data_IF_371741391140
#
_entry.id   IF_371741391140
#
_cell.length_a   1.000
_cell.length_b   1.000
_cell.length_c   1.000
_cell.angle_alpha   90.00
_cell.angle_beta   90.00
_cell.angle_gamma   90.00
#
_symmetry.space_group_name_H-M   'P 1'
#
loop_
_entity.id
_entity.type
_entity.pdbx_description
1 polymer ?
#
# COMPACT_ATOMS: atom_id res chain seq x y z
N UNK A 1 9.61 1.45 -13.90
CA UNK A 1 8.83 0.00 -13.13
C UNK A 1 9.23 0.43 -11.76
N UNK A 2 8.14 0.67 -10.97
CA UNK A 2 7.61 -0.17 -9.66
C UNK A 2 6.08 0.79 -9.31
N UNK A 3 5.15 -0.01 -9.37
CA UNK A 3 3.76 -0.47 -9.56
C UNK A 3 3.44 -0.99 -8.61
N UNK A 4 4.68 -2.38 -7.92
CA UNK A 4 4.00 -3.22 -7.08
C UNK A 4 3.62 -3.18 -5.99
N UNK A 5 4.42 -2.02 -5.08
CA UNK A 5 4.24 -1.77 -3.82
C UNK A 5 2.71 -1.61 -3.30
N UNK A 6 1.78 -0.98 -3.98
CA UNK A 6 0.82 -0.66 -3.18
C UNK A 6 -0.21 -2.28 -3.17
N UNK A 7 0.34 -3.57 -4.15
CA UNK A 7 -1.06 -4.20 -4.54
C UNK A 7 -0.62 -4.88 -2.72
N UNK A 8 0.24 -5.02 -2.15
CA UNK A 8 0.37 -5.81 -0.75
C UNK A 8 -0.06 -5.55 0.39
N UNK A 9 -0.67 -3.61 0.22
CA UNK A 9 -1.59 -2.98 1.02
C UNK A 9 -3.07 -3.43 1.23
N UNK A 10 -3.26 -3.81 -0.92
CA UNK A 10 -4.77 -4.00 -0.24
C UNK A 10 -4.89 -5.95 0.18
N UNK A 11 -3.44 -6.99 -0.05
CA UNK A 11 -3.29 -8.06 0.83
C UNK A 11 -3.84 -7.85 2.17
N UNK A 12 -3.39 -6.89 2.43
CA UNK A 12 -3.57 -6.55 4.57
C UNK A 12 -5.18 -6.40 4.52
N UNK A 13 -6.00 -5.78 3.82
CA UNK A 13 -7.29 -5.90 4.24
C UNK A 13 -7.89 -6.79 3.39
N UNK A 14 -7.51 -7.44 2.43
CA UNK A 14 -8.41 -8.76 1.97
C UNK A 14 -7.95 -10.25 3.07
N UNK A 15 -6.90 -10.34 3.48
CA UNK A 15 -6.41 -11.35 4.87
C UNK A 15 -7.11 -11.30 5.85
N UNK A 16 -7.56 -10.09 6.62
CA UNK A 16 -7.78 -9.73 7.54
C UNK A 16 -9.01 -10.30 8.36
N UNK A 17 -10.08 -10.76 7.18
CA UNK A 17 -11.85 -10.60 7.93
C UNK A 17 -12.03 -11.93 7.20
N UNK A 18 -11.60 -13.20 6.90
CA UNK A 18 -12.74 -14.39 6.79
C UNK A 18 -12.80 -14.56 8.43
N UNK A 19 -12.96 -14.50 9.75
CA UNK A 19 -13.13 -15.16 11.25
C UNK A 19 -14.05 -14.60 11.74
N UNK A 20 -14.89 -13.13 11.00
CA UNK A 20 -15.78 -12.60 11.72
C UNK A 20 -17.28 -13.60 12.00
N UNK A 21 -17.68 -14.29 12.50
CA UNK A 21 -18.93 -14.81 12.88
C UNK A 21 -20.00 -13.68 13.61
N UNK A 22 -21.16 -13.52 12.52
CA UNK A 22 -21.87 -12.71 13.00
C UNK A 22 -22.60 -12.88 14.96
N UNK A 23 -22.05 -12.13 15.70
CA UNK A 23 -21.82 -12.20 17.34
C UNK A 23 -22.52 -10.85 17.61
N UNK A 24 -23.97 -10.50 17.69
CA UNK A 24 -24.68 -10.06 19.07
C UNK A 24 -24.15 -8.28 19.15
N UNK A 25 -25.07 -7.62 18.88
CA UNK A 25 -25.27 -6.08 19.25
C UNK A 25 -24.60 -5.69 20.86
N UNK A 26 -23.36 -4.73 20.75
CA UNK A 26 -23.84 -3.89 21.71
C UNK A 26 -22.92 -2.49 21.45
N UNK A 27 -23.23 -1.35 21.59
CA UNK A 27 -22.84 0.27 21.54
C UNK A 27 -22.52 0.48 20.77
N UNK A 28 -23.20 1.24 19.73
CA UNK A 28 -22.56 2.37 18.55
C UNK A 28 -21.78 3.40 19.32
N UNK A 29 -20.28 3.56 18.80
CA UNK A 29 -19.29 4.19 19.09
C UNK A 29 -18.93 4.69 17.70
N UNK A 30 -19.00 5.91 17.14
CA UNK A 30 -18.62 6.74 16.11
C UNK A 30 -17.40 6.14 15.41
N UNK A 31 -16.49 5.08 15.36
CA UNK A 31 -15.47 4.91 15.28
C UNK A 31 -15.18 4.39 14.41
N UNK A 32 -15.95 3.76 13.64
CA UNK A 32 -16.04 2.49 12.72
C UNK A 32 -16.07 2.91 11.27
N UNK A 33 -15.22 4.04 11.02
CA UNK A 33 -14.77 4.83 9.91
C UNK A 33 -13.50 4.04 9.46
N UNK A 34 -13.55 3.76 7.83
CA UNK A 34 -12.49 3.95 7.50
C UNK A 34 -11.43 4.81 7.29
N UNK A 35 -10.44 5.20 7.71
CA UNK A 35 -9.39 5.92 7.53
C UNK A 35 -9.46 6.57 6.42
N UNK A 36 -9.85 8.30 6.61
CA UNK A 36 -9.70 8.50 4.83
C UNK A 36 -7.98 8.98 4.54
N UNK A 37 -7.31 8.60 5.27
CA UNK A 37 -5.89 8.26 4.79
C UNK A 37 -5.06 7.71 5.33
N UNK A 38 -4.43 6.87 4.67
CA UNK A 38 -3.40 5.68 5.13
C UNK A 38 -1.79 5.97 3.96
N UNK A 39 -0.91 6.22 5.07
CA UNK A 39 0.50 5.88 4.20
C UNK A 39 1.14 4.43 4.75
N UNK A 40 1.99 4.09 3.53
CA UNK A 40 2.72 2.61 4.37
C UNK A 40 3.93 2.69 3.20
N UNK A 41 4.59 2.58 4.11
CA UNK A 41 6.28 2.79 4.40
C UNK A 41 6.48 1.07 3.67
N UNK A 42 7.66 0.90 2.68
CA UNK A 42 7.87 -1.04 2.46
C UNK A 42 9.40 -0.38 2.51
N UNK A 43 10.14 -1.37 4.22
CA UNK A 43 11.51 -1.22 4.08
C UNK A 43 12.07 -2.69 4.19
N UNK A 44 13.56 -2.10 3.94
CA UNK A 44 14.41 -3.44 4.14
C UNK A 44 15.28 -2.72 5.01
N UNK A 45 15.13 -3.58 6.50
CA UNK A 45 15.70 -2.72 7.77
C UNK A 45 15.31 -0.82 7.56
N UNK A 46 16.31 -0.35 7.63
CA UNK A 46 16.55 0.85 7.41
C UNK A 46 16.22 1.69 6.34
N UNK A 47 16.54 0.76 5.51
CA UNK A 47 15.76 1.63 3.90
C UNK A 47 14.75 1.55 3.36
N UNK A 48 14.21 2.77 2.74
CA UNK A 48 12.94 2.68 2.28
C UNK A 48 13.08 2.03 0.91
N UNK A 49 12.20 0.62 0.55
CA UNK A 49 11.79 0.53 -0.80
C UNK A 49 10.59 1.07 -1.31
N UNK A 50 9.56 1.66 -0.93
CA UNK A 50 8.45 2.62 -1.60
C UNK A 50 7.48 2.97 -0.32
N UNK A 51 7.12 4.14 -0.63
CA UNK A 51 6.04 5.21 0.07
C UNK A 51 4.72 5.16 -1.18
N UNK A 52 3.53 4.16 -0.47
CA UNK A 52 2.42 4.24 -1.06
C UNK A 52 1.31 5.32 -0.37
N UNK A 53 0.58 6.01 -0.61
CA UNK A 53 -0.60 6.47 0.31
C UNK A 53 -2.05 6.19 -0.27
N UNK A 54 -3.09 5.87 0.49
CA UNK A 54 -4.11 5.61 0.36
C UNK A 54 -5.09 6.26 0.46
N UNK A 55 -6.15 7.02 -0.10
CA UNK A 55 -6.97 7.83 0.05
C UNK A 55 -8.44 7.66 -0.18
N UNK A 56 -9.69 7.59 0.68
CA UNK A 56 -10.61 7.75 0.87
C UNK A 56 -11.79 8.88 1.15
N UNK A 57 -11.42 9.85 0.32
CA UNK A 57 -11.98 11.06 0.86
C UNK A 57 -13.63 11.56 0.66
N UNK A 58 -14.15 10.35 -0.47
CA UNK A 58 -15.71 10.36 -0.35
C UNK A 58 -16.01 9.14 0.04
N UNK A 59 -17.22 8.48 0.83
CA UNK A 59 -17.71 7.42 1.26
C UNK A 59 -17.96 6.20 -0.23
N UNK A 60 -18.60 7.59 -0.85
CA UNK A 60 -19.13 6.66 -2.31
C UNK A 60 -17.81 6.67 -3.43
N UNK A 61 -16.83 7.42 -3.25
CA UNK A 61 -16.45 7.49 -4.21
C UNK A 61 -15.11 6.52 -4.06
N UNK A 62 -14.23 6.51 -5.29
CA UNK A 62 -13.25 5.47 -5.22
C UNK A 62 -12.03 5.78 -4.04
N UNK A 63 -11.31 4.84 -4.46
CA UNK A 63 -10.25 4.76 -2.92
C UNK A 63 -8.93 4.79 -4.17
N UNK A 64 -8.38 6.09 -3.54
CA UNK A 64 -7.11 6.47 -4.47
C UNK A 64 -5.74 6.20 -3.90
N UNK A 65 -5.31 5.56 -4.75
CA UNK A 65 -3.62 4.85 -3.74
C UNK A 65 -2.80 5.70 -5.05
N UNK A 66 -1.65 6.28 -3.99
CA UNK A 66 -1.00 7.08 -4.94
C UNK A 66 0.63 6.34 -4.74
N UNK A 67 1.23 6.02 -5.35
CA UNK A 67 2.56 5.52 -5.25
C UNK A 67 3.47 6.46 -5.38
N UNK A 68 4.32 6.89 -4.59
CA UNK A 68 5.65 7.58 -4.35
C UNK A 68 7.02 7.06 -4.89
N UNK A 69 7.61 7.75 -6.26
CA UNK A 69 9.17 6.66 -6.25
C UNK A 69 9.95 7.13 -4.81
N UNK A 70 10.65 6.07 -4.48
CA UNK A 70 11.72 6.84 -3.23
C UNK A 70 13.12 7.85 -3.80
N UNK A 71 13.23 7.59 -5.48
CA UNK A 71 14.14 8.83 -5.82
C UNK A 71 13.29 10.00 -6.02
N UNK A 72 11.77 10.00 -5.59
CA UNK A 72 11.28 11.42 -6.29
C UNK A 72 11.88 12.61 -5.04
N UNK A 73 12.46 13.80 -5.94
CA UNK A 73 12.79 14.57 -5.22
C UNK A 73 11.87 15.33 -4.41
N UNK A 74 11.99 15.70 -3.14
CA UNK A 74 10.95 16.18 -2.39
C UNK A 74 11.54 17.87 -2.12
N UNK A 75 12.87 18.45 -1.98
CA UNK A 75 13.66 20.24 -1.51
C UNK A 75 14.23 20.35 -2.87
N UNK A 76 14.00 21.10 -4.03
CA UNK A 76 14.47 22.22 -4.86
C UNK A 76 16.25 22.19 -4.25
N UNK A 77 16.27 22.99 -3.25
CA UNK A 77 17.54 23.32 -2.42
C UNK A 77 18.81 22.23 -1.98
N UNK A 78 17.92 21.20 -1.37
CA UNK A 78 19.16 20.53 -0.94
C UNK A 78 19.31 18.68 -1.66
N UNK A 79 18.69 18.82 -3.25
CA UNK A 79 18.64 17.57 -4.03
C UNK A 79 18.28 16.47 -2.49
N UNK A 80 17.51 16.51 -2.24
CA UNK A 80 17.06 15.35 -0.98
C UNK A 80 15.50 14.60 -1.40
N UNK A 81 15.66 12.99 -1.63
CA UNK A 81 15.25 12.27 -2.33
C UNK A 81 14.08 11.64 -0.90
N UNK A 82 13.30 11.04 -1.38
CA UNK A 82 11.99 10.89 -0.28
C UNK A 82 12.60 9.49 0.45
N UNK A 83 13.81 8.50 -0.20
CA UNK A 83 14.52 7.93 0.36
C UNK A 83 15.59 8.46 1.57
N UNK A 84 16.36 9.18 0.96
CA UNK A 84 17.11 10.31 1.71
C UNK A 84 16.86 11.09 2.76
N UNK A 85 15.52 11.31 2.79
CA UNK A 85 14.88 12.35 3.91
C UNK A 85 13.87 11.54 4.53
N UNK A 86 13.82 9.90 4.32
CA UNK A 86 13.24 9.15 5.47
C UNK A 86 14.05 8.76 5.79
N UNK A 87 15.52 7.96 5.48
CA UNK A 87 16.99 7.66 6.32
C UNK A 87 17.46 9.18 7.54
N UNK A 88 17.06 9.74 7.21
CA UNK A 88 17.70 11.29 7.41
C UNK A 88 16.21 11.74 8.66
N UNK A 89 15.54 11.59 8.56
CA UNK A 89 14.29 11.86 9.56
C UNK A 89 13.68 11.35 9.99
N UNK A 90 13.70 9.81 9.87
CA UNK A 90 12.59 8.39 9.81
C UNK A 90 11.06 9.09 9.62
N UNK A 91 10.46 7.94 9.87
CA UNK A 91 8.86 8.03 9.45
C UNK A 91 7.96 9.53 9.36
N UNK A 92 7.95 10.01 10.82
CA UNK A 92 7.06 10.94 11.17
C UNK A 92 7.32 12.20 10.22
N UNK A 93 8.92 12.63 10.32
CA UNK A 93 9.17 13.68 9.73
C UNK A 93 8.33 13.43 7.63
N UNK A 94 8.53 11.88 7.28
CA UNK A 94 8.22 11.97 6.29
C UNK A 94 6.53 12.23 6.19
N UNK A 95 5.81 11.60 6.79
CA UNK A 95 4.12 12.24 7.07
C UNK A 95 4.30 13.31 6.79
N UNK A 96 4.96 14.39 7.62
CA UNK A 96 4.43 15.37 7.76
C UNK A 96 4.81 15.89 6.48
N UNK A 97 6.16 15.87 5.73
CA UNK A 97 6.43 16.31 4.57
C UNK A 97 5.05 15.75 3.40
N UNK A 98 4.50 14.84 3.21
CA UNK A 98 3.80 14.04 2.81
C UNK A 98 2.20 14.65 2.58
N UNK A 99 1.98 15.10 3.69
CA UNK A 99 0.69 15.84 4.29
C UNK A 99 0.86 17.28 3.80
N UNK A 100 1.70 18.43 3.88
CA UNK A 100 2.08 18.91 3.20
C UNK A 100 1.85 19.12 1.82
N UNK A 101 2.93 18.27 0.94
CA UNK A 101 2.47 17.91 -0.47
C UNK A 101 1.31 17.74 -1.38
N UNK A 102 0.44 16.86 -0.46
CA UNK A 102 -0.94 16.27 -0.87
C UNK A 102 -2.05 17.34 -0.53
N UNK A 103 -1.22 18.15 0.90
CA UNK A 103 -2.67 18.99 1.16
C UNK A 103 -3.83 18.37 2.11
N UNK A 104 -3.44 17.43 2.67
CA UNK A 104 -4.30 16.09 3.31
C UNK A 104 -3.73 15.41 4.63
N UNK A 105 -4.20 15.70 5.40
CA UNK A 105 -3.83 14.97 6.72
C UNK A 105 -4.02 13.57 6.32
N UNK A 106 -2.55 12.61 7.35
CA UNK A 106 -2.84 11.31 7.12
C UNK A 106 -3.04 10.59 8.29
N UNK A 107 -3.86 9.77 8.09
CA UNK A 107 -4.84 9.74 9.62
C UNK A 107 -4.15 8.22 10.28
N UNK A 108 -3.52 7.56 9.46
CA UNK A 108 -2.94 6.61 9.77
C UNK A 108 -1.69 5.68 8.81
N UNK A 109 -0.85 5.13 9.45
CA UNK A 109 0.77 4.84 9.02
C UNK A 109 0.78 3.00 9.17
N UNK A 110 1.81 2.35 7.85
CA UNK A 110 1.57 1.37 8.23
C UNK A 110 3.15 1.09 7.46
N UNK A 111 4.51 0.10 8.52
CA UNK A 111 5.47 0.33 8.01
C UNK A 111 5.84 -1.22 8.20
N UNK A 112 6.21 -2.08 7.02
CA UNK A 112 6.39 -3.16 6.50
C UNK A 112 7.58 -3.36 5.95
N UNK A 113 8.88 -4.48 6.79
CA UNK A 113 10.09 -4.65 7.01
C UNK A 113 9.45 -6.09 5.26
N UNK A 114 10.85 -5.82 4.89
CA UNK A 114 10.94 -7.24 3.96
C UNK A 114 10.69 -8.35 4.24
N UNK A 115 11.43 -8.74 5.68
CA UNK A 115 10.73 -9.83 6.61
C UNK A 115 9.97 -10.30 6.97
N UNK A 116 9.08 -8.86 6.85
CA UNK A 116 7.52 -9.31 7.50
C UNK A 116 6.57 -10.02 6.15
N UNK A 117 7.43 -9.78 5.21
CA UNK A 117 6.68 -9.78 3.83
C UNK A 117 6.78 -11.53 3.52
N UNK A 118 8.18 -11.65 4.00
CA UNK A 118 8.89 -13.05 3.61
C UNK A 118 8.03 -13.99 4.32
N UNK A 119 8.01 -13.74 5.53
CA UNK A 119 7.05 -14.65 6.60
C UNK A 119 6.02 -14.36 6.10
N UNK A 120 5.21 -13.54 5.20
CA UNK A 120 3.69 -13.87 5.41
C UNK A 120 3.78 -14.95 3.99
N UNK A 121 4.81 -14.61 3.39
CA UNK A 121 4.46 -15.39 1.70
C UNK A 121 5.02 -16.83 2.08
N UNK A 122 5.78 -17.24 2.85
CA UNK A 122 6.38 -18.53 3.41
C UNK A 122 5.15 -19.28 3.78
N UNK A 123 3.89 -18.46 4.85
CA UNK A 123 2.70 -19.06 5.32
C UNK A 123 1.77 -19.00 4.06
N UNK A 124 1.59 -18.52 3.36
CA UNK A 124 0.84 -18.72 2.48
C UNK A 124 0.95 -19.64 1.42
N UNK A 125 2.57 -19.79 0.76
CA UNK A 125 3.17 -20.78 0.07
C UNK A 125 3.15 -19.95 -1.12
N UNK A 126 3.50 -20.59 -2.22
CA UNK A 126 3.52 -20.85 -3.48
C UNK A 126 1.62 -20.31 -4.16
N UNK A 127 1.58 -19.26 -4.66
CA UNK A 127 0.44 -19.14 -5.76
C UNK A 127 0.64 -18.98 -7.00
N UNK A 128 -0.31 -19.20 -7.54
CA UNK A 128 -0.62 -19.57 -9.13
C UNK A 128 -1.13 -17.98 -10.02
N UNK A 129 -0.06 -17.56 -10.57
CA UNK A 129 -0.20 -16.42 -10.94
C UNK A 129 0.56 -16.35 -12.50
N UNK A 130 -0.45 -15.39 -13.14
CA UNK A 130 0.29 -15.45 -15.14
C UNK A 130 0.64 -16.70 -15.78
N UNK A 131 -0.02 -17.76 -15.33
CA UNK A 131 0.08 -18.85 -15.95
C UNK A 131 1.45 -20.08 -15.01
N UNK A 132 2.04 -19.59 -14.07
CA UNK A 132 3.03 -20.26 -13.65
C UNK A 132 2.96 -20.15 -11.75
N UNK A 133 3.79 -20.73 -10.99
CA UNK A 133 3.53 -20.98 -9.33
C UNK A 133 4.94 -19.74 -9.26
N UNK A 134 4.23 -18.99 -7.85
CA UNK A 134 5.42 -17.93 -7.82
C UNK A 134 4.85 -17.90 -5.97
N UNK A 135 5.75 -16.84 -5.61
CA UNK A 135 5.67 -16.62 -4.08
C UNK A 135 5.12 -14.86 -4.18
N UNK A 136 4.25 -14.54 -2.90
CA UNK A 136 4.66 -13.88 -2.93
C UNK A 136 5.35 -12.17 -2.86
N UNK A 137 6.21 -13.17 -2.55
CA UNK A 137 7.78 -11.94 -2.46
C UNK A 137 7.93 -11.51 -4.20
N UNK A 138 8.02 -12.85 -4.94
CA UNK A 138 8.37 -12.44 -6.24
C UNK A 138 7.67 -11.81 -7.09
N UNK A 139 6.40 -11.40 -7.03
CA UNK A 139 5.27 -11.21 -7.19
C UNK A 139 5.57 -9.09 -6.88
N UNK A 140 5.50 -9.00 -5.41
CA UNK A 140 6.24 -7.62 -4.66
C UNK A 140 7.79 -7.07 -5.41
N UNK A 141 8.22 -8.11 -6.31
CA UNK A 141 9.37 -7.67 -6.48
C UNK A 141 9.46 -7.47 -8.32
N UNK A 142 7.91 -8.05 -8.38
CA UNK A 142 7.95 -8.24 -9.96
C UNK A 142 9.06 -9.05 -10.30
N UNK A 143 9.64 -9.99 -10.38
CA UNK A 143 10.67 -11.14 -10.69
C UNK A 143 9.66 -12.04 -11.39
N UNK A 144 8.18 -12.41 -11.12
CA UNK A 144 7.23 -12.99 -11.29
C UNK A 144 6.95 -13.06 -13.23
N UNK A 145 7.60 -12.04 -13.82
CA UNK A 145 6.89 -12.40 -15.09
C UNK A 145 8.01 -11.55 -16.06
N UNK A 146 8.54 -11.46 -17.07
CA UNK A 146 9.21 -11.22 -18.05
C UNK A 146 8.80 -10.28 -19.09
N UNK A 147 8.42 -9.16 -18.92
CA UNK A 147 7.43 -8.30 -19.29
C UNK A 147 6.81 -7.04 -18.41
N UNK A 148 6.74 -5.98 -19.51
CA UNK A 148 5.13 -5.31 -18.99
C UNK A 148 3.96 -5.64 -18.50
N UNK A 149 3.40 -5.60 -17.30
CA UNK A 149 2.99 -6.32 -16.25
C UNK A 149 1.23 -5.27 -16.29
N UNK A 150 0.19 -5.53 -16.99
CA UNK A 150 -0.89 -5.25 -16.86
C UNK A 150 -1.91 -5.30 -15.21
N UNK A 151 -1.39 -3.91 -14.74
CA UNK A 151 -1.82 -3.76 -13.29
C UNK A 151 -3.14 -4.07 -12.66
N UNK A 152 -4.16 -3.91 -13.82
CA UNK A 152 -5.69 -4.18 -12.98
C UNK A 152 -5.41 -5.59 -12.92
N UNK A 153 -5.10 -6.72 -14.57
CA UNK A 153 -4.80 -8.17 -14.55
C UNK A 153 -4.27 -8.67 -13.35
N UNK A 154 -3.40 -8.07 -13.00
CA UNK A 154 -2.24 -8.75 -11.82
C UNK A 154 -2.81 -8.44 -10.57
N UNK A 155 -3.68 -7.07 -10.32
CA UNK A 155 -4.26 -6.88 -8.97
C UNK A 155 -5.21 -8.28 -8.68
N UNK A 156 -6.27 -8.79 -10.31
CA UNK A 156 -7.47 -9.68 -10.07
C UNK A 156 -6.67 -10.54 -9.55
N UNK A 157 -5.84 -11.20 -10.72
CA UNK A 157 -4.71 -12.48 -10.53
C UNK A 157 -4.52 -13.08 -8.69
N UNK A 158 -3.93 -11.60 -8.32
CA UNK A 158 -3.15 -12.10 -7.16
C UNK A 158 -4.06 -11.71 -6.16
N UNK A 159 -5.62 -11.15 -6.14
CA UNK A 159 -6.69 -11.22 -5.26
C UNK A 159 -7.17 -12.68 -5.54
N UNK A 160 -7.77 -13.72 -6.90
CA UNK A 160 -8.17 -14.49 -6.95
C UNK A 160 -7.00 -15.73 -5.91
N UNK A 161 -6.00 -15.69 -6.02
CA UNK A 161 -4.98 -16.51 -5.56
C UNK A 161 -4.98 -16.65 -4.50
N UNK A 162 -5.46 -15.10 -3.65
CA UNK A 162 -4.95 -15.32 -1.70
C UNK A 162 -6.45 -15.64 -1.51
N UNK A 163 -7.66 -15.27 -2.33
CA UNK A 163 -9.18 -16.08 -1.98
C UNK A 163 -9.05 -17.61 -1.50
N UNK A 164 -8.34 -18.22 -2.38
CA UNK A 164 -8.22 -19.68 -2.81
C UNK A 164 -8.73 -19.93 -1.10
N UNK A 165 -9.73 -21.42 -1.02
CA UNK A 165 -9.43 -22.34 -0.16
C UNK A 165 -8.38 -22.10 1.00
N UNK A 166 -7.41 -22.90 0.67
CA UNK A 166 -6.20 -23.07 0.89
C UNK A 166 -5.10 -21.71 1.52
N UNK A 167 -5.49 -20.66 0.68
CA UNK A 167 -4.93 -19.54 1.76
C UNK A 167 -5.18 -19.16 2.94
N UNK A 168 -7.25 -19.26 2.82
CA UNK A 168 -8.26 -19.25 3.67
C UNK A 168 -8.05 -19.39 5.10
N UNK A 169 -7.68 -20.78 5.02
CA UNK A 169 -6.97 -21.13 6.25
C UNK A 169 -6.11 -20.53 7.33
N UNK A 170 -4.90 -20.27 6.65
CA UNK A 170 -4.00 -20.19 7.22
C UNK A 170 -4.21 -18.22 7.29
N UNK A 171 -4.92 -17.51 7.07
CA UNK A 171 -5.23 -16.56 7.21
C UNK A 171 -5.15 -15.61 9.09
N UNK A 172 -5.29 -16.70 9.91
CA UNK A 172 -4.79 -16.36 11.38
C UNK A 172 -3.62 -16.36 11.76
N UNK A 173 -2.81 -16.92 11.05
CA UNK A 173 -1.02 -17.38 11.28
C UNK A 173 -0.54 -16.20 10.45
N UNK A 174 -0.98 -15.95 8.91
CA UNK A 174 -0.72 -14.72 8.54
C UNK A 174 -1.28 -13.23 9.59
N UNK A 175 -2.09 -13.05 9.85
CA UNK A 175 -2.90 -12.02 10.90
C UNK A 175 -1.17 -11.86 12.04
N UNK A 176 -1.08 -12.80 12.58
CA UNK A 176 -0.78 -13.03 13.82
C UNK A 176 1.22 -12.57 13.41
N UNK A 177 1.55 -12.90 12.18
CA UNK A 177 2.68 -12.60 11.35
C UNK A 177 2.97 -10.35 11.08
N UNK A 178 1.56 -10.47 11.09
CA UNK A 178 1.36 -8.77 10.74
C UNK A 178 1.29 -8.20 12.20
N UNK A 179 0.34 -8.48 12.92
CA UNK A 179 0.63 -8.09 14.21
C UNK A 179 2.13 -8.01 15.03
N UNK A 180 3.19 -8.88 14.69
CA UNK A 180 3.86 -9.14 15.34
C UNK A 180 4.95 -7.85 14.74
N UNK A 181 5.14 -8.30 13.52
CA UNK A 181 6.18 -7.73 12.49
C UNK A 181 5.94 -6.52 11.84
N UNK A 182 4.78 -5.71 11.76
CA UNK A 182 3.85 -4.58 11.26
C UNK A 182 4.37 -3.72 12.62
N UNK A 183 5.07 -2.56 12.00
CA UNK A 183 4.97 -1.42 12.99
C UNK A 183 3.25 -0.27 12.30
N UNK A 184 2.49 -0.23 13.17
CA UNK A 184 1.28 0.33 12.47
C UNK A 184 0.54 1.03 13.82
N UNK A 185 -0.26 2.23 13.32
CA UNK A 185 -1.48 3.00 14.49
C UNK A 185 -2.53 2.19 13.55
N UNK A 186 -3.00 0.98 12.68
CA UNK A 186 -4.69 0.80 12.44
C UNK A 186 -4.87 -0.42 13.10
N UNK A 187 -6.46 -0.18 13.94
CA UNK A 187 -6.88 -0.80 14.79
C UNK A 187 -7.65 -2.09 13.93
N UNK A 188 -7.96 -3.64 14.21
CA UNK A 188 -8.84 -4.18 13.35
C UNK A 188 -9.97 -3.46 13.11
N UNK A 189 -11.16 -2.73 13.48
CA UNK A 189 -11.37 -1.99 13.15
C UNK A 189 -11.55 -1.35 11.27
N UNK A 190 -10.57 -0.47 11.31
CA UNK A 190 -9.70 -0.14 10.45
C UNK A 190 -9.97 -0.80 8.89
N UNK A 191 -9.33 -2.39 9.74
CA UNK A 191 -9.24 -3.68 8.92
C UNK A 191 -10.13 -3.75 8.26
N UNK A 192 -11.10 -4.15 9.11
CA UNK A 192 -13.17 -4.39 8.74
C UNK A 192 -13.81 -3.66 8.21
N UNK A 193 -13.23 -2.13 8.21
CA UNK A 193 -14.24 -1.16 7.15
C UNK A 193 -13.05 -1.01 5.94
N UNK A 194 -12.06 -1.07 5.67
CA UNK A 194 -11.47 -1.55 4.21
C UNK A 194 -12.25 -2.54 3.61
N UNK A 195 -12.50 -3.54 4.40
CA UNK A 195 -12.36 -4.94 3.73
C UNK A 195 -14.39 -4.90 3.38
N UNK A 196 -15.48 -4.37 4.49
CA UNK A 196 -16.64 -4.26 3.75
C UNK A 196 -16.32 -3.66 2.53
N UNK A 197 -16.12 -1.78 2.26
CA UNK A 197 -15.79 -1.33 1.26
C UNK A 197 -15.63 -2.34 -0.08
N UNK A 198 -14.72 -2.86 0.14
CA UNK A 198 -14.09 -3.90 -1.14
C UNK A 198 -14.63 -4.92 -1.29
N UNK A 199 -15.36 -5.35 -0.25
CA UNK A 199 -16.51 -6.73 -0.39
C UNK A 199 -17.75 -6.41 -1.06
N UNK A 200 -18.32 -4.90 -0.75
CA UNK A 200 -19.58 -4.56 -1.25
C UNK A 200 -19.21 -3.74 -2.65
N UNK A 201 -18.11 -2.93 -2.84
CA UNK A 201 -18.01 -2.64 -4.18
C UNK A 201 -16.70 -2.98 -5.21
N UNK A 202 -16.71 -4.00 -4.53
CA UNK A 202 -15.74 -4.66 -6.24
C UNK A 202 -14.26 -4.37 -5.55
N UNK A 203 -12.93 -5.11 -6.48
CA UNK A 203 -12.01 -4.56 -6.50
C UNK A 203 -11.58 -3.01 -7.92
N UNK A 204 -12.57 -2.67 -8.22
CA UNK A 204 -12.43 -1.93 -9.44
C UNK A 204 -13.01 -0.56 -8.83
N UNK A 205 -13.50 -0.32 -7.38
CA UNK A 205 -13.20 0.67 -6.76
C UNK A 205 -11.81 1.05 -5.91
N UNK A 206 -10.93 0.35 -6.58
CA UNK A 206 -9.33 1.02 -6.36
C UNK A 206 -8.76 1.77 -7.59
N UNK A 207 -8.52 3.41 -7.05
CA UNK A 207 -7.87 3.96 -8.66
C UNK A 207 -6.67 4.08 -8.05
N UNK A 208 -5.52 3.56 -9.14
CA UNK A 208 -4.23 3.55 -8.46
C UNK A 208 -3.27 4.57 -9.57
N UNK A 209 -2.18 5.22 -9.17
CA UNK A 209 -1.40 6.39 -9.99
C UNK A 209 0.07 6.25 -9.36
N UNK A 210 0.82 6.20 -10.30
CA UNK A 210 2.05 7.14 -9.69
C UNK A 210 2.33 8.54 -9.48
N UNK A 211 3.05 9.27 -8.70
CA UNK A 211 3.16 10.86 -8.88
C UNK A 211 3.98 10.65 -10.13
N UNK A 212 3.44 11.32 -11.27
CA UNK A 212 3.86 12.07 -11.93
C UNK A 212 5.01 12.86 -12.23
N UNK A 213 6.21 13.14 -13.10
CA UNK A 213 7.48 13.85 -12.78
C UNK A 213 8.18 13.40 -14.52
N UNK A 214 9.52 14.27 -14.19
CA UNK A 214 10.27 14.50 -15.11
C UNK A 214 11.24 13.50 -14.11
N UNK A 215 11.66 12.33 -14.91
CA UNK A 215 12.89 11.41 -14.43
C UNK A 215 14.18 12.13 -15.28
N UNK A 216 14.93 12.50 -14.38
CA UNK A 216 16.55 13.58 -14.41
C UNK A 216 17.98 12.46 -14.01
N UNK A 217 19.00 12.72 -14.58
CA UNK A 217 19.89 12.41 -13.68
C UNK A 217 20.90 13.53 -13.57
N UNK A 218 21.19 13.02 -12.56
CA UNK A 218 22.40 13.98 -11.66
C UNK A 218 23.51 13.86 -10.86
N UNK A 219 24.81 13.68 -11.21
CA UNK A 219 26.29 12.88 -10.86
C UNK A 219 25.49 11.07 -10.80
N UNK A 220 25.64 11.42 -11.82
CA UNK A 220 24.70 9.16 -11.74
C UNK A 220 23.59 9.03 -11.10
N UNK A 221 23.49 10.01 -10.25
CA UNK A 221 21.94 9.64 -9.72
C UNK A 221 20.59 10.10 -10.09
N UNK A 222 19.78 8.92 -9.92
CA UNK A 222 18.04 8.98 -10.65
C UNK A 222 17.51 10.12 -9.64
N UNK A 223 16.34 11.03 -10.23
CA UNK A 223 15.62 11.94 -9.53
C UNK A 223 14.04 11.67 -10.39
N UNK A 224 13.38 11.81 -9.64
CA UNK A 224 12.05 12.36 -9.98
C UNK A 224 11.76 14.23 -9.90
N UNK A 225 11.48 14.83 -11.08
CA UNK A 225 11.32 16.49 -10.37
C UNK A 225 9.48 16.39 -10.38
N UNK A 226 8.55 16.48 -9.57
CA UNK A 226 7.46 16.53 -9.63
C UNK A 226 7.33 18.36 -9.55
N UNK A 227 5.92 19.34 -10.04
CA UNK A 227 6.10 19.90 -10.22
C UNK A 227 4.87 20.31 -8.84
N UNK A 228 5.24 21.83 -8.26
CA UNK A 228 4.41 22.41 -6.57
C UNK A 228 2.79 22.08 -6.74
N UNK A 229 2.15 21.54 -8.24
CA UNK A 229 0.48 21.44 -8.15
C UNK A 229 -0.08 19.92 -9.15
N UNK A 230 1.23 19.04 -8.88
CA UNK A 230 1.25 17.65 -9.19
C UNK A 230 0.98 17.10 -7.97
N UNK A 231 1.04 16.73 -6.77
CA UNK A 231 0.77 16.20 -6.22
C UNK A 231 -0.63 16.57 -6.03
N UNK A 232 -1.52 17.35 -5.58
CA UNK A 232 -3.02 17.76 -5.34
C UNK A 232 -3.49 17.26 -6.44
N UNK A 233 -2.74 17.80 -7.93
CA UNK A 233 -3.70 17.21 -8.58
C UNK A 233 -3.62 15.18 -9.02
N UNK A 234 -2.94 14.55 -8.81
CA UNK A 234 -2.57 13.40 -8.60
C UNK A 234 -3.87 12.54 -7.49
N UNK A 235 -4.00 13.52 -6.40
CA UNK A 235 -4.65 13.47 -5.14
C UNK A 235 -6.47 13.55 -6.14
N UNK A 236 -6.54 14.49 -6.66
CA UNK A 236 -7.87 14.51 -7.08
C UNK A 236 -8.20 13.64 -8.18
N UNK A 237 -6.97 13.10 -8.56
CA UNK A 237 -7.34 12.69 -10.07
C UNK A 237 -7.51 10.80 -9.99
N UNK A 238 -7.22 10.38 -8.38
CA UNK A 238 -7.72 9.26 -7.94
C UNK A 238 -8.76 9.17 -6.52
N UNK A 239 -9.58 10.13 -6.87
CA UNK A 239 -10.39 10.48 -5.60
C UNK A 239 -11.76 11.23 -5.99
N UNK A 240 -11.67 11.23 -7.33
CA UNK A 240 -12.36 11.97 -8.20
C UNK A 240 -13.72 11.01 -9.01
#
# INVERSE_FOLDING_TARGET
>A
MQPIKALAVMLFVLLCVNTSKPGSALARQDNDETPESVIIFWTDGTRLKAVNLTFSLNRDGPIGIISVPVYTWLDSRQSTTVAEYYLKHGPQKLIRRMETLFGSSITAYIIIDQKALVNVSNVIGPIYMAGRHTTLMDVFEGNYVDGPVNLQDEIRQLAGALLTPAVLIKVPEIIWVFCKEVDSNITPQHLAAFYRVIRHRGPDVLQKKAVPGQDCVIENRKYRRVSPGTWQQTLMDVTS
#
